data_IF_573058434094
#
_entry.id   IF_573058434094
#
_cell.length_a   1.000
_cell.length_b   1.000
_cell.length_c   1.000
_cell.angle_alpha   90.00
_cell.angle_beta   90.00
_cell.angle_gamma   90.00
#
_symmetry.space_group_name_H-M   'P 1'
#
loop_
_entity.id
_entity.type
_entity.pdbx_description
1 polymer ?
#
# COMPACT_ATOMS: atom_id res chain seq x y z
N UNK A 1 -21.33 -10.41 -24.00
CA UNK A 1 -19.89 -11.12 -25.15
C UNK A 1 -19.04 -10.87 -24.04
N UNK A 2 -18.27 -11.45 -23.45
CA UNK A 2 -17.00 -11.31 -22.44
C UNK A 2 -15.82 -10.70 -23.27
N UNK A 3 -15.48 -9.92 -22.96
CA UNK A 3 -14.03 -8.88 -23.40
C UNK A 3 -12.74 -9.36 -23.09
N UNK A 4 -12.48 -10.64 -22.35
CA UNK A 4 -12.25 -11.24 -22.29
C UNK A 4 -11.49 -12.29 -23.34
N UNK A 5 -12.50 -12.90 -23.73
CA UNK A 5 -12.48 -13.84 -25.25
C UNK A 5 -12.27 -13.00 -26.35
N UNK A 6 -12.71 -11.76 -26.23
CA UNK A 6 -12.94 -10.85 -27.18
C UNK A 6 -11.47 -10.48 -27.69
N UNK A 7 -10.62 -10.13 -26.56
CA UNK A 7 -9.60 -9.78 -26.56
C UNK A 7 -8.04 -11.00 -26.45
N UNK A 8 -8.83 -11.88 -26.64
CA UNK A 8 -7.91 -13.18 -25.84
C UNK A 8 -7.17 -13.21 -24.30
N UNK A 9 -8.16 -12.90 -23.53
CA UNK A 9 -6.88 -12.60 -22.51
C UNK A 9 -7.72 -13.68 -21.67
N UNK A 10 -6.84 -14.36 -20.26
CA UNK A 10 -6.55 -15.26 -19.52
C UNK A 10 -7.60 -14.67 -18.04
N UNK A 11 -7.41 -13.57 -18.15
CA UNK A 11 -8.20 -12.99 -16.93
C UNK A 11 -8.14 -11.34 -16.40
N UNK A 12 -9.12 -10.83 -15.95
CA UNK A 12 -9.11 -9.37 -16.01
C UNK A 12 -7.62 -8.53 -15.99
N UNK A 13 -7.07 -7.84 -16.55
CA UNK A 13 -5.67 -7.20 -16.40
C UNK A 13 -5.86 -5.94 -15.50
N UNK A 14 -7.08 -5.25 -15.08
CA UNK A 14 -6.87 -4.31 -14.76
C UNK A 14 -8.06 -4.32 -12.96
N UNK A 15 -8.57 -5.16 -12.71
CA UNK A 15 -8.74 -5.38 -11.45
C UNK A 15 -8.32 -4.92 -10.41
N UNK A 16 -9.21 -4.09 -9.55
CA UNK A 16 -8.33 -3.26 -8.66
C UNK A 16 -8.24 -4.43 -7.16
N UNK A 17 -8.59 -5.61 -7.63
CA UNK A 17 -7.80 -6.31 -6.11
C UNK A 17 -6.69 -6.77 -6.08
N UNK A 18 -6.07 -6.48 -5.08
CA UNK A 18 -4.87 -6.97 -4.67
C UNK A 18 -4.50 -8.34 -5.11
N UNK A 19 -4.08 -8.68 -6.36
CA UNK A 19 -3.67 -9.58 -7.16
C UNK A 19 -1.90 -10.15 -7.36
N UNK A 20 -1.02 -10.74 -6.57
CA UNK A 20 0.28 -10.75 -6.69
C UNK A 20 1.23 -10.53 -7.80
N UNK A 21 0.42 -11.61 -8.52
CA UNK A 21 1.04 -11.80 -9.94
C UNK A 21 0.84 -10.30 -10.87
N UNK A 22 -0.02 -9.56 -10.73
CA UNK A 22 -0.49 -8.29 -11.44
C UNK A 22 0.20 -7.24 -10.81
N UNK A 23 1.24 -7.41 -9.47
CA UNK A 23 2.17 -6.12 -9.19
C UNK A 23 3.48 -5.88 -10.06
N UNK A 24 3.29 -4.34 -10.15
CA UNK A 24 4.02 -3.74 -11.14
C UNK A 24 5.00 -3.19 -10.00
N UNK A 25 6.33 -3.37 -10.52
CA UNK A 25 7.43 -3.15 -9.11
C UNK A 25 8.41 -1.94 -9.79
N UNK A 26 7.62 -0.71 -10.17
CA UNK A 26 8.04 0.38 -10.32
C UNK A 26 9.38 0.92 -9.98
N UNK A 27 10.12 1.58 -9.98
CA UNK A 27 11.34 2.16 -9.61
C UNK A 27 10.53 2.87 -8.14
N UNK A 28 10.08 3.56 -8.47
CA UNK A 28 9.83 4.39 -6.91
C UNK A 28 9.36 3.41 -5.99
N UNK A 29 8.01 2.37 -6.24
CA UNK A 29 8.09 1.08 -5.47
C UNK A 29 9.05 0.71 -4.86
N UNK A 30 10.02 0.03 -5.68
CA UNK A 30 11.15 -0.35 -5.46
C UNK A 30 11.89 0.43 -4.32
N UNK A 31 12.26 1.19 -4.60
CA UNK A 31 13.17 2.50 -3.61
C UNK A 31 12.08 2.73 -2.42
N UNK A 32 11.43 2.56 -2.11
CA UNK A 32 10.59 3.28 -1.31
C UNK A 32 10.50 1.95 0.20
N UNK A 33 10.37 0.48 -0.96
CA UNK A 33 10.58 -0.92 0.13
C UNK A 33 11.87 -0.99 0.40
N UNK A 34 12.89 -0.90 -0.20
CA UNK A 34 14.36 -0.80 0.20
C UNK A 34 15.00 0.36 1.01
N UNK A 35 14.24 1.81 1.00
CA UNK A 35 14.56 2.38 2.23
C UNK A 35 13.47 2.22 3.30
N UNK A 36 12.35 1.38 3.11
CA UNK A 36 11.62 0.80 4.76
C UNK A 36 12.23 -0.28 5.40
N UNK A 37 12.57 -1.18 4.35
CA UNK A 37 13.25 -2.29 5.10
C UNK A 37 14.61 -2.18 5.73
N UNK A 38 15.55 -0.54 5.25
CA UNK A 38 17.02 -0.52 5.92
C UNK A 38 16.23 0.22 7.32
N UNK A 39 15.02 1.40 7.30
CA UNK A 39 14.72 1.88 8.09
C UNK A 39 14.42 0.76 9.56
N UNK A 40 13.72 -0.63 8.86
CA UNK A 40 13.33 -1.67 9.86
C UNK A 40 14.31 -1.94 10.64
N UNK A 41 15.00 -2.46 9.35
CA UNK A 41 16.70 -3.19 9.86
C UNK A 41 17.18 -2.48 11.32
N UNK A 42 17.49 -1.21 10.80
CA UNK A 42 17.88 -0.57 11.55
C UNK A 42 17.29 -0.42 12.93
N UNK A 43 16.03 -0.43 13.19
CA UNK A 43 15.19 -0.41 14.90
C UNK A 43 15.22 1.00 14.48
N UNK A 44 15.16 1.78 13.28
CA UNK A 44 15.07 3.72 13.66
C UNK A 44 13.67 4.01 14.29
N UNK A 45 12.71 3.27 14.65
CA UNK A 45 11.17 3.94 15.74
C UNK A 45 10.69 3.95 14.49
N UNK A 46 10.10 4.82 13.90
CA UNK A 46 9.03 5.59 13.33
C UNK A 46 9.91 5.74 11.52
N UNK A 47 9.06 4.90 10.74
CA UNK A 47 9.29 5.47 9.53
C UNK A 47 7.48 5.84 8.99
N UNK A 48 6.75 6.97 7.73
CA UNK A 48 6.55 7.54 7.06
C UNK A 48 6.15 6.93 5.72
N UNK A 49 5.52 6.51 4.97
CA UNK A 49 4.81 6.96 3.72
C UNK A 49 3.93 7.08 3.36
N UNK A 50 4.00 8.49 2.65
CA UNK A 50 2.52 9.02 2.18
C UNK A 50 2.53 9.17 0.57
N UNK A 51 1.11 9.31 0.17
CA UNK A 51 0.75 8.98 -1.36
C UNK A 51 -0.43 9.50 -1.33
N UNK A 52 -1.03 9.54 -2.74
CA UNK A 52 -2.03 10.01 -2.70
C UNK A 52 -3.47 8.39 -2.58
N UNK A 53 -4.73 9.28 -2.69
CA UNK A 53 -5.54 7.78 -3.10
C UNK A 53 -5.66 6.81 -4.38
N UNK A 54 -5.39 5.57 -3.76
CA UNK A 54 -5.20 4.77 -5.15
C UNK A 54 -3.31 4.74 -5.82
N UNK A 55 -2.47 5.19 -4.71
CA UNK A 55 -1.36 5.44 -5.74
C UNK A 55 -0.41 4.08 -5.30
N UNK A 56 -1.02 2.61 -4.44
CA UNK A 56 -0.69 1.46 -4.65
C UNK A 56 -0.04 1.62 -2.76
N UNK A 57 -0.21 2.63 -1.70
CA UNK A 57 -0.04 2.45 -0.54
C UNK A 57 0.04 1.06 0.22
N UNK A 58 -1.20 0.30 0.15
CA UNK A 58 -1.56 -0.75 1.00
C UNK A 58 -1.06 -2.27 0.15
N UNK A 59 -0.70 -1.89 -1.01
CA UNK A 59 0.00 -3.04 -1.82
C UNK A 59 1.18 -2.88 -1.38
N UNK A 60 2.27 -1.66 -1.20
CA UNK A 60 3.58 -2.02 -1.10
C UNK A 60 3.71 -2.06 0.96
N UNK A 61 2.32 -1.83 1.05
CA UNK A 61 2.25 -2.42 2.86
C UNK A 61 2.45 -4.20 2.95
N UNK A 62 1.53 -4.41 1.72
CA UNK A 62 1.71 -6.03 1.91
C UNK A 62 2.86 -6.83 1.36
N UNK A 63 3.73 -5.75 0.16
CA UNK A 63 4.75 -6.32 0.43
C UNK A 63 5.73 -6.59 0.94
N UNK A 64 6.02 -5.05 1.84
CA UNK A 64 6.99 -5.05 2.74
C UNK A 64 6.55 -5.83 3.79
N UNK A 65 5.28 -6.23 4.59
CA UNK A 65 5.25 -7.44 5.25
C UNK A 65 5.38 -9.24 5.01
N UNK A 66 5.28 -9.02 3.38
CA UNK A 66 5.89 -10.33 3.05
C UNK A 66 7.45 -10.57 2.54
N UNK A 67 7.78 -9.50 2.64
CA UNK A 67 9.66 -9.05 2.58
C UNK A 67 10.04 -9.42 3.74
N UNK A 68 9.55 -9.48 5.01
CA UNK A 68 9.96 -9.24 6.17
C UNK A 68 9.99 -10.65 6.88
N UNK A 69 11.36 -11.59 7.07
CA UNK A 69 11.60 -13.00 7.76
C UNK A 69 11.13 -12.89 8.45
N UNK A 70 10.26 -14.03 8.68
CA UNK A 70 9.60 -14.29 10.54
C UNK A 70 10.44 -14.96 10.88
N UNK A 71 12.03 -15.53 10.79
CA UNK A 71 12.88 -15.90 11.18
C UNK A 71 13.99 -14.37 12.02
N UNK A 72 13.51 -13.51 11.39
CA UNK A 72 14.33 -12.09 11.67
C UNK A 72 13.01 -11.09 12.65
N UNK A 73 11.85 -11.29 12.01
CA UNK A 73 11.00 -10.52 12.56
C UNK A 73 9.42 -10.94 12.80
N UNK A 74 9.19 -9.99 14.07
CA UNK A 74 7.58 -10.53 14.84
C UNK A 74 6.73 -9.08 14.02
N UNK A 75 6.49 -9.18 13.26
CA UNK A 75 5.31 -8.39 11.88
C UNK A 75 4.41 -8.34 11.75
N UNK A 76 3.53 -7.27 12.04
CA UNK A 76 1.92 -6.97 12.09
C UNK A 76 1.57 -5.81 10.96
N UNK A 77 0.65 -6.60 10.28
CA UNK A 77 -0.14 -4.81 9.62
C UNK A 77 -1.57 -4.78 10.63
N UNK A 78 -1.93 -3.45 10.52
CA UNK A 78 -2.72 -2.96 11.16
C UNK A 78 -3.64 -2.27 10.41
N UNK A 79 -4.87 -2.42 9.65
CA UNK A 79 -5.89 -1.45 8.89
C UNK A 79 -6.55 -0.56 9.99
N UNK A 80 -6.61 0.53 9.87
CA UNK A 80 -7.29 1.63 10.15
C UNK A 80 -8.30 2.03 9.68
N UNK A 81 -9.82 1.66 10.01
CA UNK A 81 -10.62 1.24 9.17
C UNK A 81 -11.84 2.54 9.79
N UNK A 82 -11.79 3.13 10.85
CA UNK A 82 -12.66 3.87 11.75
C UNK A 82 -11.51 5.30 12.11
N UNK A 83 -12.19 6.49 12.19
CA UNK A 83 -11.34 7.76 13.16
C UNK A 83 -12.00 7.63 14.38
N UNK A 84 -12.94 6.92 15.19
CA UNK A 84 -13.30 6.49 16.36
C UNK A 84 -12.37 5.51 17.26
N UNK A 85 -11.06 5.32 17.14
CA UNK A 85 -10.15 4.33 17.67
C UNK A 85 -9.77 5.12 18.95
N UNK A 86 -9.50 4.41 20.22
CA UNK A 86 -9.00 5.09 21.19
C UNK A 86 -7.92 3.98 21.45
N UNK A 87 -6.90 5.20 22.37
CA UNK A 87 -5.39 4.61 22.42
C UNK A 87 -5.24 3.26 23.14
N UNK A 88 -6.75 3.05 24.07
CA UNK A 88 -6.44 1.15 24.87
C UNK A 88 -7.21 0.54 24.02
N UNK A 89 -7.79 1.04 22.49
CA UNK A 89 -7.68 0.29 21.58
C UNK A 89 -6.64 0.04 20.68
N UNK A 90 -6.39 1.02 20.24
CA UNK A 90 -4.54 0.71 19.69
C UNK A 90 -3.69 -0.14 20.48
N UNK A 91 -3.62 0.16 21.90
CA UNK A 91 -2.83 -0.68 22.26
C UNK A 91 -2.52 -2.02 22.36
N UNK A 92 -4.02 -2.38 22.76
CA UNK A 92 -4.47 -3.99 22.85
C UNK A 92 -4.18 -4.68 21.41
N UNK A 93 -4.63 -3.33 20.56
CA UNK A 93 -4.70 -4.12 19.23
C UNK A 93 -3.28 -4.87 18.47
N UNK A 94 -2.16 -3.53 19.06
CA UNK A 94 -0.66 -4.05 18.69
C UNK A 94 -0.37 -5.44 19.59
N UNK A 95 -0.82 -5.20 20.58
CA UNK A 95 -0.36 -6.30 21.96
C UNK A 95 -0.78 -7.78 21.51
N UNK A 96 -2.35 -7.79 21.20
CA UNK A 96 -2.68 -8.61 20.10
C UNK A 96 -1.80 -9.08 19.07
N UNK A 97 -1.43 -8.11 17.68
CA UNK A 97 -1.13 -8.82 17.02
C UNK A 97 0.43 -9.02 17.30
N UNK A 98 1.13 -8.76 18.10
CA UNK A 98 2.70 -9.00 18.47
C UNK A 98 2.78 -10.75 19.29
N UNK A 99 1.40 -11.04 19.95
CA UNK A 99 1.39 -12.30 20.81
C UNK A 99 1.47 -12.36 21.61
N UNK A 100 0.47 -11.21 22.34
CA UNK A 100 -0.12 -11.44 23.86
C UNK A 100 -1.49 -11.64 23.93
N UNK A 101 -1.21 -12.82 23.71
CA UNK A 101 -2.50 -13.73 24.59
C UNK A 101 -3.88 -13.57 24.84
N UNK A 102 -3.98 -13.48 26.54
CA UNK A 102 -4.46 -12.74 27.15
C UNK A 102 -4.45 -11.37 27.40
N UNK A 103 -4.44 -10.10 26.48
CA UNK A 103 -3.88 -8.97 26.79
C UNK A 103 -5.05 -8.33 27.94
N UNK A 104 -4.85 -7.86 29.10
CA UNK A 104 -5.48 -6.93 30.38
C UNK A 104 -6.71 -6.19 30.19
N UNK A 105 -7.67 -6.11 30.64
CA UNK A 105 -8.56 -4.93 30.99
C UNK A 105 -8.00 -3.57 31.35
N UNK A 106 -7.08 -3.59 32.52
CA UNK A 106 -6.14 -2.73 32.38
C UNK A 106 -4.92 -2.18 32.05
N UNK A 107 -5.28 -1.07 31.56
CA UNK A 107 -3.78 0.00 30.29
C UNK A 107 -2.32 -0.70 31.13
N UNK A 108 -2.30 -0.33 32.11
CA UNK A 108 -0.70 -0.42 32.84
C UNK A 108 -0.34 -1.75 32.81
N UNK A 109 -1.31 -2.85 33.80
CA UNK A 109 -0.79 -4.04 33.13
C UNK A 109 -0.78 -4.47 31.80
N UNK A 110 -1.74 -4.16 30.63
CA UNK A 110 -1.90 -4.69 29.26
C UNK A 110 -0.29 -4.15 28.63
N UNK A 111 0.29 -2.33 29.16
CA UNK A 111 1.44 -1.66 28.90
C UNK A 111 2.85 -2.92 29.31
N UNK A 112 2.61 -3.82 30.32
CA UNK A 112 3.41 -4.08 31.31
C UNK A 112 3.68 -5.77 30.43
N UNK A 113 2.42 -6.53 30.20
CA UNK A 113 2.34 -7.40 29.38
C UNK A 113 3.15 -7.24 27.80
N UNK A 114 2.62 -6.02 27.23
CA UNK A 114 3.45 -5.65 25.85
C UNK A 114 4.88 -5.57 25.81
N UNK A 115 5.32 -4.97 27.12
CA UNK A 115 7.01 -4.75 27.05
C UNK A 115 7.59 -6.17 27.29
N UNK A 116 7.01 -6.83 27.98
CA UNK A 116 7.64 -8.23 28.44
C UNK A 116 7.62 -9.13 26.82
N UNK A 117 6.85 -8.63 26.38
CA UNK A 117 6.63 -9.54 24.85
C UNK A 117 7.60 -9.39 24.32
N UNK A 118 7.99 -7.91 24.16
CA UNK A 118 8.43 -7.04 23.22
C UNK A 118 10.11 -7.69 23.68
N UNK A 119 10.75 -7.75 24.66
CA UNK A 119 11.44 -8.53 25.46
C UNK A 119 11.98 -9.85 24.94
N UNK A 120 11.02 -10.52 25.14
CA UNK A 120 11.35 -12.16 24.51
C UNK A 120 10.90 -12.07 22.85
N UNK A 121 10.51 -11.63 22.24
CA UNK A 121 11.20 -11.13 20.68
C UNK A 121 12.07 -10.81 20.54
N UNK A 122 12.85 -10.14 21.35
CA UNK A 122 14.02 -9.49 21.25
C UNK A 122 15.38 -10.19 21.72
N UNK A 123 15.06 -11.24 22.59
CA UNK A 123 15.80 -11.77 23.13
C UNK A 123 15.84 -13.08 22.64
N UNK A 124 14.81 -13.47 21.90
CA UNK A 124 14.92 -14.32 20.23
C UNK A 124 15.66 -14.18 19.00
N UNK A 125 16.15 -13.12 19.25
CA UNK A 125 16.75 -12.28 18.33
C UNK A 125 15.99 -11.82 17.04
N UNK A 126 15.14 -11.30 17.36
CA UNK A 126 14.13 -11.44 16.41
C UNK A 126 13.62 -9.15 16.50
N UNK A 127 13.27 -8.87 15.55
CA UNK A 127 12.82 -7.50 15.59
C UNK A 127 11.28 -6.82 15.30
N UNK A 128 10.55 -7.05 16.62
CA UNK A 128 9.55 -5.75 16.40
C UNK A 128 8.86 -4.93 15.55
N UNK A 129 7.65 -5.54 14.66
CA UNK A 129 7.46 -4.08 13.84
C UNK A 129 5.86 -4.10 13.42
N UNK A 130 5.23 -3.00 13.23
CA UNK A 130 3.85 -3.14 13.10
C UNK A 130 4.03 -1.87 12.36
N UNK A 131 3.16 -2.09 10.94
CA UNK A 131 2.78 -1.68 10.09
C UNK A 131 1.79 -1.28 9.63
N UNK A 132 1.10 -0.05 9.75
CA UNK A 132 -0.16 0.74 10.17
C UNK A 132 -0.83 1.23 8.57
N UNK A 133 -1.71 0.83 8.02
CA UNK A 133 -1.95 1.32 7.15
C UNK A 133 -3.14 1.80 7.64
N UNK A 134 -4.08 3.32 6.53
CA UNK A 134 -5.15 3.91 6.30
C UNK A 134 -4.29 4.92 8.24
N UNK A 135 -3.12 5.37 8.14
CA UNK A 135 -2.50 6.08 9.30
C UNK A 135 -2.99 7.48 9.26
N UNK A 136 -3.62 8.10 8.31
CA UNK A 136 -4.27 9.37 8.33
C UNK A 136 -5.51 9.25 8.93
N UNK A 137 -5.94 8.34 9.40
CA UNK A 137 -7.61 8.14 10.59
C UNK A 137 -6.82 8.10 11.71
N UNK A 138 -5.39 7.83 11.70
CA UNK A 138 -5.16 8.27 13.57
C UNK A 138 -5.22 10.01 13.49
N UNK A 139 -5.98 10.54 14.04
CA UNK A 139 -6.31 11.94 14.03
C UNK A 139 -6.34 12.94 15.36
N UNK A 140 -5.79 12.01 16.40
CA UNK A 140 -6.26 12.09 17.66
C UNK A 140 -4.97 12.62 17.97
N UNK A 141 -4.60 14.09 18.96
CA UNK A 141 -3.52 14.29 19.94
C UNK A 141 -3.23 12.88 21.10
N UNK A 142 -3.71 12.14 21.29
CA UNK A 142 -4.10 11.46 22.66
C UNK A 142 -3.24 9.59 22.05
N UNK A 143 -3.72 9.39 20.87
CA UNK A 143 -3.17 8.47 19.65
C UNK A 143 -1.52 8.84 19.28
N UNK A 144 -1.20 10.23 19.16
CA UNK A 144 -0.04 10.13 18.92
C UNK A 144 1.06 10.15 20.38
N UNK A 145 0.33 10.33 21.03
CA UNK A 145 0.93 10.55 21.97
C UNK A 145 1.29 8.75 22.75
N UNK A 146 0.17 8.25 22.53
CA UNK A 146 0.62 6.85 22.32
C UNK A 146 1.50 6.02 21.53
N UNK A 147 1.64 6.84 20.98
CA UNK A 147 2.43 5.94 19.68
C UNK A 147 4.08 6.65 20.00
N UNK A 148 4.22 7.85 20.63
CA UNK A 148 5.19 8.70 21.68
C UNK A 148 5.50 7.38 22.39
N UNK A 149 4.71 7.07 23.80
CA UNK A 149 4.83 5.60 24.71
C UNK A 149 5.47 5.29 24.48
N UNK A 150 4.84 4.16 22.99
CA UNK A 150 5.77 2.25 22.54
C UNK A 150 6.90 3.11 21.90
N UNK A 151 7.12 3.82 20.94
CA UNK A 151 8.40 3.78 20.69
C UNK A 151 9.34 4.51 21.77
N UNK A 152 9.20 4.63 23.27
CA UNK A 152 9.88 4.40 23.89
C UNK A 152 10.41 3.51 25.06
N UNK A 153 9.86 2.33 24.46
CA UNK A 153 10.01 0.86 24.96
C UNK A 153 11.44 0.80 23.93
N UNK A 154 12.23 0.43 25.03
CA UNK A 154 13.73 0.12 24.70
C UNK A 154 14.59 -0.28 25.58
N UNK A 155 15.52 -1.16 25.55
CA UNK A 155 16.30 -1.86 25.97
C UNK A 155 17.69 -0.82 26.00
N UNK A 156 19.12 -1.25 26.54
CA UNK A 156 20.24 -0.31 26.69
C UNK A 156 20.84 -0.28 24.96
N UNK A 157 20.79 0.87 24.53
CA UNK A 157 20.99 1.13 23.43
C UNK A 157 20.39 0.63 22.02
N UNK A 158 19.20 -0.05 22.60
CA UNK A 158 18.45 -0.97 21.27
C UNK A 158 16.30 -0.23 21.33
N UNK A 159 15.90 -0.07 20.44
CA UNK A 159 14.87 0.19 20.25
C UNK A 159 13.91 -1.45 20.19
N UNK A 160 13.03 -1.84 20.96
CA UNK A 160 12.06 -3.21 21.05
C UNK A 160 11.27 -3.06 20.21
N UNK A 161 10.58 -1.89 19.19
CA UNK A 161 9.54 -1.57 18.43
C UNK A 161 9.62 -0.61 17.45
N UNK A 162 9.33 -1.14 16.05
CA UNK A 162 9.25 -0.01 14.87
C UNK A 162 8.08 0.32 13.98
N UNK A 163 7.84 1.26 13.80
CA UNK A 163 6.52 1.35 13.32
C UNK A 163 6.58 1.88 12.43
N UNK A 164 5.93 1.57 10.82
CA UNK A 164 5.74 2.26 9.39
C UNK A 164 4.42 2.59 9.11
N UNK A 165 3.91 4.08 9.21
CA UNK A 165 2.82 4.53 8.89
C UNK A 165 2.62 4.49 7.25
N UNK A 166 1.69 3.99 6.80
CA UNK A 166 1.39 4.43 5.43
C UNK A 166 -0.36 5.02 5.44
N UNK A 167 -0.08 6.11 5.11
CA UNK A 167 -1.26 7.12 4.69
C UNK A 167 -1.66 8.23 3.87
N UNK A 168 -2.59 8.80 3.83
CA UNK A 168 -2.23 10.35 2.61
C UNK A 168 -1.96 11.07 3.18
N UNK A 169 -1.39 11.90 2.57
CA UNK A 169 -0.32 13.60 2.97
C UNK A 169 -0.68 14.24 4.50
N UNK A 170 -2.38 13.56 4.70
CA UNK A 170 -3.18 14.50 6.14
C UNK A 170 -2.07 13.80 7.67
N UNK A 171 -1.59 12.73 6.93
CA UNK A 171 -1.15 12.14 7.99
C UNK A 171 0.37 13.17 8.77
N UNK A 172 0.99 13.91 8.11
CA UNK A 172 1.71 14.86 8.08
C UNK A 172 1.66 15.99 9.18
N UNK A 173 -0.15 16.06 8.63
CA UNK A 173 -0.67 17.07 9.69
C UNK A 173 -0.97 16.45 11.05
N UNK A 174 -1.58 15.05 11.31
CA UNK A 174 -1.76 14.63 12.42
C UNK A 174 -0.38 14.38 13.14
N UNK A 175 0.59 14.37 12.36
CA UNK A 175 1.95 13.91 13.45
C UNK A 175 2.78 15.31 14.01
N UNK A 176 1.79 16.42 13.52
CA UNK A 176 2.02 17.98 14.16
C UNK A 176 1.55 18.30 15.46
N UNK A 177 0.68 17.37 15.44
CA UNK A 177 -0.92 17.24 17.09
C UNK A 177 0.72 16.86 18.33
N UNK A 178 1.57 16.09 18.03
CA UNK A 178 2.39 15.77 18.92
C UNK A 178 3.86 15.82 18.09
N UNK A 179 4.84 17.19 18.32
CA UNK A 179 5.59 17.88 17.91
C UNK A 179 7.28 16.56 18.09
N UNK A 180 7.04 15.75 19.50
CA UNK A 180 7.89 15.05 19.62
C UNK A 180 8.08 14.02 18.92
N UNK A 181 6.91 13.78 18.95
CA UNK A 181 6.50 11.96 17.77
C UNK A 181 7.03 12.21 16.31
N UNK A 182 6.45 13.56 16.00
CA UNK A 182 6.83 14.19 14.17
C UNK A 182 8.29 14.21 14.04
N UNK A 183 9.47 14.65 15.29
CA UNK A 183 10.66 14.75 15.30
C UNK A 183 11.40 12.91 15.63
N UNK A 184 10.55 12.62 16.02
CA UNK A 184 10.96 10.66 15.48
C UNK A 184 11.15 10.03 14.52
N UNK A 185 10.34 11.16 13.73
CA UNK A 185 9.99 10.38 12.18
C UNK A 185 11.72 10.32 11.44
N UNK A 186 12.19 8.62 11.77
CA UNK A 186 13.40 8.70 10.91
C UNK A 186 13.74 8.56 9.81
N UNK A 187 12.67 8.40 8.79
CA UNK A 187 12.33 8.26 7.18
C UNK A 187 11.03 8.46 6.84
N UNK A 188 11.18 9.40 5.97
CA UNK A 188 9.75 9.71 4.88
C UNK A 188 10.12 9.32 3.38
N UNK A 189 8.88 8.44 3.37
CA UNK A 189 9.02 8.30 2.08
C UNK A 189 7.30 8.86 1.05
N UNK A 190 7.48 9.39 -0.06
CA UNK A 190 6.43 9.35 -1.24
C UNK A 190 6.65 8.79 -2.19
N UNK A 191 4.99 8.33 -2.40
CA UNK A 191 4.21 7.64 -3.66
C UNK A 191 3.55 8.59 -4.59
N UNK A 192 4.40 9.19 -5.48
CA UNK A 192 3.89 10.29 -6.43
C UNK A 192 2.97 9.14 -7.25
N UNK A 193 2.25 10.11 -8.01
CA UNK A 193 1.54 9.42 -9.82
C UNK A 193 2.39 8.72 -10.52
N UNK A 194 2.30 7.76 -11.17
CA UNK A 194 2.94 7.51 -12.43
C UNK A 194 3.51 8.73 -13.56
N UNK A 195 4.56 8.92 -13.82
CA UNK A 195 4.48 9.51 -14.88
C UNK A 195 4.32 8.49 -16.26
N UNK A 196 4.28 9.68 -17.68
CA UNK A 196 3.83 9.21 -18.79
C UNK A 196 4.38 7.38 -19.38
N UNK A 197 5.24 7.91 -18.92
CA UNK A 197 6.61 6.15 -19.11
C UNK A 197 6.60 5.32 -18.27
N UNK A 198 5.85 5.52 -17.14
CA UNK A 198 5.80 4.06 -16.14
C UNK A 198 3.70 3.69 -15.97
N UNK A 199 3.39 4.99 -16.40
CA UNK A 199 2.00 4.82 -16.56
C UNK A 199 1.86 3.57 -18.31
N UNK A 200 2.48 3.94 -19.33
CA UNK A 200 2.85 3.06 -20.77
C UNK A 200 3.07 1.67 -20.09
N UNK A 201 4.42 1.60 -19.30
CA UNK A 201 4.89 0.50 -18.80
C UNK A 201 3.82 -0.24 -18.19
N UNK A 202 3.40 -0.08 -17.46
CA UNK A 202 2.02 -0.61 -16.07
C UNK A 202 1.48 -0.85 -17.00
N UNK A 203 0.27 -0.12 -17.82
CA UNK A 203 -0.44 -0.83 -18.75
C UNK A 203 0.04 -1.96 -19.50
N UNK A 204 1.28 -2.15 -20.15
CA UNK A 204 1.22 -2.95 -21.00
C UNK A 204 1.74 -4.26 -20.21
N UNK A 205 2.30 -3.80 -18.96
CA UNK A 205 2.80 -5.13 -18.11
C UNK A 205 1.37 -6.08 -17.22
N UNK A 206 0.25 -4.89 -17.42
CA UNK A 206 -1.21 -5.78 -16.75
C UNK A 206 -1.56 -6.36 -17.81
N UNK A 207 -2.15 -6.16 -18.96
CA UNK A 207 -2.06 -6.62 -20.32
C UNK A 207 -0.98 -7.89 -20.28
N UNK A 208 -0.33 -7.53 -20.46
CA UNK A 208 0.99 -9.13 -20.64
C UNK A 208 0.22 -9.58 -19.83
N UNK A 209 0.61 -9.82 -18.25
CA UNK A 209 0.14 -10.64 -17.52
C UNK A 209 -1.05 -11.39 -17.83
N UNK A 210 -2.19 -10.99 -18.15
CA UNK A 210 -3.48 -11.29 -18.31
C UNK A 210 -3.21 -12.09 -19.80
N UNK A 211 -2.18 -12.25 -20.32
CA UNK A 211 -2.37 -13.18 -21.30
C UNK A 211 -2.25 -12.30 -22.90
N UNK A 212 -1.76 -10.88 -22.87
CA UNK A 212 -2.10 -10.43 -24.27
C UNK A 212 -1.01 -10.64 -25.22
N UNK A 213 -1.28 -11.18 -26.01
CA UNK A 213 -0.26 -11.67 -27.45
C UNK A 213 -0.19 -10.31 -28.47
N UNK A 214 -0.47 -9.46 -28.30
CA UNK A 214 -0.77 -8.25 -29.38
C UNK A 214 -1.14 -7.04 -28.28
N UNK A 215 -1.26 -5.94 -29.47
CA UNK A 215 -1.36 -4.74 -28.45
C UNK A 215 -2.50 -4.35 -28.60
N UNK A 216 -3.48 -4.24 -27.77
CA UNK A 216 -5.02 -4.32 -27.35
C UNK A 216 -5.13 -2.59 -27.46
N UNK A 217 -4.23 -2.02 -26.21
CA UNK A 217 -4.33 -0.53 -26.22
C UNK A 217 -3.44 0.25 -27.37
N UNK A 218 -3.48 1.18 -27.83
CA UNK A 218 -2.43 1.76 -28.83
C UNK A 218 -1.51 2.94 -28.15
N UNK A 219 -0.47 3.82 -28.63
CA UNK A 219 0.18 4.17 -27.91
C UNK A 219 -0.52 5.68 -27.60
N UNK A 220 -1.59 6.20 -28.51
CA UNK A 220 -2.24 7.64 -28.10
C UNK A 220 -2.82 7.12 -27.02
N UNK A 221 -3.90 5.87 -27.45
CA UNK A 221 -4.93 5.51 -26.02
C UNK A 221 -3.97 5.15 -24.52
N UNK A 222 -3.02 4.86 -24.77
CA UNK A 222 -2.40 5.28 -23.20
C UNK A 222 -1.95 6.41 -22.92
N UNK A 223 -1.45 7.23 -23.57
CA UNK A 223 -0.85 9.01 -23.67
C UNK A 223 -2.59 9.32 -22.76
N UNK A 224 -3.49 8.93 -23.46
CA UNK A 224 -5.00 9.57 -22.85
C UNK A 224 -5.45 8.94 -21.55
N UNK A 225 -4.95 7.52 -21.67
CA UNK A 225 -5.54 6.91 -20.10
C UNK A 225 -4.67 7.71 -19.14
N UNK A 226 -3.35 8.44 -19.09
CA UNK A 226 -1.95 8.81 -18.26
C UNK A 226 -3.07 9.92 -17.95
N UNK A 227 -3.84 10.91 -18.68
CA UNK A 227 -4.22 12.08 -19.30
C UNK A 227 -5.06 12.20 -17.84
N UNK A 228 -5.78 10.88 -18.11
CA UNK A 228 -7.29 11.11 -17.71
C UNK A 228 -6.72 10.34 -16.46
N UNK A 229 -6.66 9.95 -16.05
CA UNK A 229 -6.26 8.95 -14.80
C UNK A 229 -4.88 9.94 -13.78
N UNK A 230 -4.16 11.01 -14.62
CA UNK A 230 -3.43 12.05 -13.93
C UNK A 230 -1.77 10.40 -13.39
N UNK A 231 -1.90 9.28 -13.82
CA UNK A 231 -0.58 8.44 -13.55
C UNK A 231 -1.03 7.84 -11.87
N UNK A 232 -2.13 7.96 -11.94
CA UNK A 232 -2.55 7.17 -10.49
C UNK A 232 -3.14 5.25 -10.85
N UNK A 233 -2.28 4.54 -9.96
CA UNK A 233 -2.80 3.42 -10.53
C UNK A 233 -4.21 2.51 -10.54
N UNK A 234 -4.80 3.37 -9.61
CA UNK A 234 -6.75 3.05 -9.78
C UNK A 234 -7.29 3.60 -10.70
N UNK A 235 -6.65 4.70 -10.79
CA UNK A 235 -7.72 5.61 -12.07
C UNK A 235 -7.01 4.61 -13.27
N UNK A 236 -5.74 4.16 -13.48
CA UNK A 236 -5.48 3.78 -14.69
C UNK A 236 -6.32 2.61 -14.83
N UNK A 237 -6.62 1.69 -13.55
CA UNK A 237 -7.06 0.56 -13.98
C UNK A 237 -8.57 0.41 -14.48
N UNK A 238 -9.53 1.72 -13.71
CA UNK A 238 -10.93 1.73 -13.91
C UNK A 238 -10.99 2.60 -15.40
N UNK A 239 -9.92 3.41 -15.69
CA UNK A 239 -9.78 3.60 -17.04
C UNK A 239 -9.48 2.77 -18.06
N UNK A 240 -8.95 1.77 -17.96
CA UNK A 240 -8.55 0.29 -18.96
C UNK A 240 -9.68 -0.14 -19.03
N UNK A 241 -10.05 -0.55 -17.88
CA UNK A 241 -11.18 -1.52 -17.39
C UNK A 241 -12.47 -1.34 -18.52
N UNK A 242 -12.79 -0.21 -17.84
CA UNK A 242 -14.06 0.33 -18.99
C UNK A 242 -13.66 0.39 -20.78
N UNK A 243 -12.21 1.06 -20.99
CA UNK A 243 -11.74 0.86 -22.14
C UNK A 243 -11.58 -0.55 -23.17
N UNK A 244 -11.35 -1.73 -22.61
CA UNK A 244 -11.98 -2.71 -23.14
C UNK A 244 -13.12 -3.30 -23.21
N UNK A 245 -14.18 -3.00 -21.88
CA UNK A 245 -15.42 -3.11 -21.76
C UNK A 245 -15.80 -2.40 -23.59
N UNK A 246 -15.83 -1.06 -23.52
CA UNK A 246 -16.34 -0.34 -24.61
C UNK A 246 -15.79 -0.56 -26.41
N UNK A 247 -14.30 -1.11 -25.78
CA UNK A 247 -13.64 -1.74 -27.05
C UNK A 247 -14.30 -2.78 -27.59
N UNK A 248 -14.58 -3.70 -26.75
CA UNK A 248 -14.83 -5.44 -27.25
C UNK A 248 -16.91 -5.23 -27.98
N UNK A 249 -17.51 -4.14 -27.03
CA UNK A 249 -19.02 -3.90 -27.30
C UNK A 249 -18.61 -3.22 -28.98
N UNK A 250 -18.24 -2.60 -29.65
CA UNK A 250 -17.57 -1.25 -30.34
C UNK A 250 -16.92 -2.24 -31.23
N UNK A 251 -16.62 -3.96 -31.28
CA UNK A 251 -15.69 -4.65 -32.41
C UNK A 251 -14.65 -3.73 -32.12
N UNK A 252 -13.71 -3.11 -31.32
CA UNK A 252 -12.84 -2.47 -31.77
C UNK A 252 -11.39 -3.07 -31.20
N UNK A 253 -10.39 -3.95 -32.08
CA UNK A 253 -9.23 -4.80 -31.84
C UNK A 253 -8.08 -4.09 -31.14
N UNK A 254 -8.05 -2.40 -31.31
CA UNK A 254 -6.89 -1.67 -31.12
C UNK A 254 -8.18 -0.33 -30.49
N UNK A 255 -7.75 -0.46 -28.87
CA UNK A 255 -8.26 0.87 -28.30
C UNK A 255 -7.24 2.03 -28.73
N UNK A 256 -8.22 2.76 -29.03
CA UNK A 256 -7.05 4.47 -29.59
C UNK A 256 -7.56 5.59 -28.19
N UNK A 257 -7.04 6.49 -28.67
CA UNK A 257 -7.35 7.67 -28.01
C UNK A 257 -8.42 8.18 -27.69
N UNK A 258 -9.59 8.03 -29.03
CA UNK A 258 -10.55 8.22 -28.84
C UNK A 258 -11.74 7.64 -28.11
N UNK A 259 -11.43 6.27 -28.08
CA UNK A 259 -12.24 5.72 -27.55
C UNK A 259 -12.28 5.80 -25.42
N UNK A 260 -10.88 5.72 -25.76
CA UNK A 260 -10.44 6.02 -24.22
C UNK A 260 -10.90 7.56 -23.77
N UNK A 261 -10.91 8.86 -24.68
CA UNK A 261 -11.63 10.20 -24.29
C UNK A 261 -12.85 9.86 -23.66
N UNK A 262 -13.85 8.84 -24.81
CA UNK A 262 -15.17 9.10 -24.23
C UNK A 262 -15.43 8.23 -23.17
N UNK A 263 -14.69 7.10 -23.04
CA UNK A 263 -14.48 6.19 -21.50
C UNK A 263 -14.39 7.37 -20.69
N UNK A 264 -13.17 8.17 -20.39
CA UNK A 264 -13.35 9.01 -19.56
C UNK A 264 -13.94 10.12 -19.06
N UNK A 265 -14.72 10.73 -20.09
CA UNK A 265 -15.93 11.82 -20.28
C UNK A 265 -16.94 10.87 -19.41
N UNK A 266 -17.47 9.79 -19.78
CA UNK A 266 -18.04 8.96 -19.23
C UNK A 266 -17.92 8.45 -17.49
N UNK A 267 -16.97 8.43 -17.37
CA UNK A 267 -16.46 8.17 -15.80
C UNK A 267 -16.30 9.58 -15.17
N UNK A 268 -16.59 10.73 -15.99
CA UNK A 268 -16.63 12.02 -15.36
C UNK A 268 -14.86 12.50 -14.75
N UNK A 269 -13.79 11.80 -15.64
CA UNK A 269 -12.43 12.22 -15.67
C UNK A 269 -12.55 13.51 -16.25
N UNK A 270 -10.82 13.85 -16.60
CA UNK A 270 -10.68 14.60 -17.09
C UNK A 270 -10.08 14.60 -18.90
N UNK A 271 -10.32 15.41 -19.60
CA UNK A 271 -10.08 14.81 -20.96
C UNK A 271 -8.74 15.73 -21.91
N UNK A 272 -9.14 16.97 -21.10
CA UNK A 272 -8.18 18.21 -21.88
C UNK A 272 -7.15 18.53 -21.11
N UNK A 273 -6.80 18.83 -20.00
CA UNK A 273 -6.04 19.27 -18.91
C UNK A 273 -5.58 17.95 -18.16
N UNK A 274 -4.16 17.87 -17.68
CA UNK A 274 -4.06 16.73 -16.86
C UNK A 274 -4.59 16.93 -14.84
N UNK A 275 -4.69 15.90 -14.56
CA UNK A 275 -4.98 16.15 -13.31
C UNK A 275 -3.99 16.97 -12.54
N UNK A 276 -4.11 17.83 -11.33
CA UNK A 276 -3.11 18.85 -10.53
C UNK A 276 -3.24 17.94 -9.28
N UNK A 277 -2.28 17.94 -8.59
CA UNK A 277 -2.49 18.04 -7.18
C UNK A 277 -3.57 18.74 -6.34
N UNK A 278 -4.36 19.44 -6.73
CA UNK A 278 -5.31 20.74 -6.18
C UNK A 278 -6.53 18.90 -6.18
N UNK A 279 -6.92 18.80 -7.49
CA UNK A 279 -7.88 18.03 -7.40
C UNK A 279 -7.61 17.23 -6.70
N UNK A 280 -7.06 16.47 -6.79
CA UNK A 280 -6.80 15.03 -5.55
C UNK A 280 -7.27 15.42 -4.17
N UNK A 281 -6.67 16.44 -4.11
CA UNK A 281 -7.23 16.80 -2.57
C UNK A 281 -8.82 17.18 -2.31
N UNK A 282 -9.18 17.86 -3.75
CA UNK A 282 -10.64 18.26 -3.50
C UNK A 282 -11.69 16.69 -3.63
N UNK A 283 -11.20 15.80 -4.89
CA UNK A 283 -11.70 14.63 -4.80
C UNK A 283 -12.13 14.03 -3.12
N UNK A 284 -10.95 13.98 -2.80
CA UNK A 284 -10.80 13.04 -0.94
C UNK A 284 -12.41 13.29 -0.36
N UNK A 285 -12.72 14.73 -0.60
CA UNK A 285 -13.47 15.62 -0.07
C UNK A 285 -15.07 15.25 -0.12
N UNK A 286 -15.21 14.05 -0.81
CA UNK A 286 -16.46 14.18 -1.55
C UNK A 286 -17.11 12.37 -1.92
N UNK A 287 -16.46 12.00 -0.87
CA UNK A 287 -16.61 10.36 -1.02
C UNK A 287 -17.24 9.86 -0.04
N UNK A 288 -18.02 11.07 0.86
CA UNK A 288 -18.64 10.22 2.02
C UNK A 288 -20.30 9.84 1.59
N UNK A 289 -20.17 9.92 0.20
CA UNK A 289 -21.77 9.76 -0.02
C UNK A 289 -21.52 8.37 -1.37
N UNK A 290 -20.82 6.90 -0.84
CA UNK A 290 -21.62 6.08 -1.76
C UNK A 290 -22.51 5.14 -0.81
N UNK A 291 -23.60 4.81 -1.96
CA UNK A 291 -24.33 3.93 -1.31
C UNK A 291 -24.38 2.85 -0.73
N UNK A 292 -24.54 2.66 0.52
CA UNK A 292 -24.58 1.41 1.43
C UNK A 292 -25.04 0.16 0.55
N UNK A 293 -24.34 -0.94 0.50
CA UNK A 293 -24.20 -2.02 -0.40
C UNK A 293 -24.53 -2.87 1.19
N UNK A 294 -25.79 -3.43 1.07
CA UNK A 294 -26.24 -4.57 2.13
C UNK A 294 -25.47 -5.65 2.23
N UNK A 295 -24.88 -6.42 2.90
CA UNK A 295 -23.97 -7.17 2.68
C UNK A 295 -24.86 -8.58 2.97
N UNK A 296 -24.80 -9.46 2.14
CA UNK A 296 -25.03 -10.60 1.54
C UNK A 296 -24.22 -11.90 2.54
N UNK A 297 -24.77 -13.00 2.97
CA UNK A 297 -24.22 -14.17 3.82
C UNK A 297 -22.72 -14.31 3.65
N UNK A 298 -21.89 -14.71 4.48
CA UNK A 298 -20.58 -14.95 4.60
C UNK A 298 -20.02 -16.24 3.36
N UNK A 299 -19.24 -15.89 2.56
CA UNK A 299 -18.56 -16.76 1.67
C UNK A 299 -17.55 -17.17 2.19
N UNK A 300 -17.23 -18.29 2.49
CA UNK A 300 -15.84 -18.77 3.01
C UNK A 300 -15.13 -18.66 1.55
N UNK A 301 -13.69 -18.21 1.67
CA UNK A 301 -12.69 -17.95 0.44
C UNK A 301 -12.34 -19.37 0.27
N UNK A 302 -11.90 -19.48 -1.33
CA UNK A 302 -11.30 -20.92 -1.14
C UNK A 302 -10.02 -20.58 -1.09
N UNK A 303 -9.15 -22.02 -0.49
CA UNK A 303 -7.69 -22.32 -0.72
C UNK A 303 -6.97 -21.58 -1.87
N UNK A 304 -5.94 -20.63 -1.17
CA UNK A 304 -5.10 -20.24 -2.35
C UNK A 304 -4.13 -21.28 -2.84
N UNK A 305 -4.40 -21.78 -4.29
CA UNK A 305 -2.99 -22.32 -5.00
C UNK A 305 -1.51 -21.94 -4.55
N UNK A 306 -0.28 -23.04 -4.88
CA UNK A 306 0.63 -22.22 -4.62
C UNK A 306 1.40 -21.11 -4.82
N UNK A 307 1.99 -20.44 -4.59
CA UNK A 307 3.14 -19.26 -5.40
C UNK A 307 3.71 -19.92 -5.85
N UNK A 308 3.71 -19.53 -7.39
CA UNK A 308 4.51 -19.53 -9.24
C UNK A 308 5.45 -18.73 -8.73
N UNK A 309 7.07 -19.36 -8.27
CA UNK A 309 8.04 -18.26 -8.20
C UNK A 309 8.99 -17.94 -9.77
N UNK A 310 8.91 -16.57 -9.50
CA UNK A 310 9.35 -15.67 -10.69
C UNK A 310 9.69 -14.42 -11.03
N UNK A 311 9.13 -13.66 -10.21
CA UNK A 311 9.69 -12.17 -10.26
C UNK A 311 9.87 -11.49 -8.75
N UNK A 312 8.86 -12.13 -7.80
CA UNK A 312 9.59 -12.41 -6.34
C UNK A 312 11.19 -12.16 -5.99
N UNK A 313 11.87 -13.26 -6.76
CA UNK A 313 13.88 -13.62 -6.58
C UNK A 313 14.63 -12.22 -6.93
N UNK A 314 13.77 -11.57 -7.99
CA UNK A 314 14.69 -10.24 -8.41
C UNK A 314 14.72 -9.10 -7.79
N UNK A 315 13.34 -8.88 -6.88
CA UNK A 315 13.60 -7.85 -5.77
C UNK A 315 14.09 -8.16 -4.52
N UNK A 316 13.93 -9.56 -3.90
CA UNK A 316 14.52 -10.16 -2.56
C UNK A 316 15.83 -10.02 -3.37
N UNK A 317 16.43 -10.24 -4.34
CA UNK A 317 17.77 -10.78 -4.48
C UNK A 317 18.53 -9.11 -4.67
N UNK A 318 18.21 -8.62 -5.06
CA UNK A 318 18.54 -6.87 -4.57
C UNK A 318 18.39 -6.79 -3.78
N UNK A 319 17.27 -6.42 -2.65
CA UNK A 319 17.13 -6.44 -1.00
C UNK A 319 18.69 -7.21 -0.45
N UNK A 320 18.54 -8.21 -0.67
CA UNK A 320 19.90 -9.39 -0.19
C UNK A 320 21.06 -8.60 -0.45
N UNK A 321 21.31 -8.42 -1.56
CA UNK A 321 22.98 -7.78 -2.17
C UNK A 321 22.92 -6.57 -1.18
N UNK A 322 21.59 -5.39 -0.64
CA UNK A 322 21.89 -4.07 -0.27
C UNK A 322 21.56 -4.22 1.48
N UNK A 323 20.95 -5.57 1.86
CA UNK A 323 21.28 -5.99 3.22
C UNK A 323 22.93 -6.30 3.68
N UNK A 324 23.73 -7.10 2.45
CA UNK A 324 24.86 -7.68 2.57
C UNK A 324 25.85 -6.77 2.38
N UNK A 325 25.45 -5.49 1.62
CA UNK A 325 26.24 -4.85 1.33
C UNK A 325 26.51 -3.67 2.83
N UNK A 326 25.11 -3.34 3.55
CA UNK A 326 25.28 -2.94 5.04
C UNK A 326 25.82 -3.77 6.01
N UNK A 327 25.64 -4.99 5.86
CA UNK A 327 26.61 -5.45 6.78
C UNK A 327 27.64 -5.84 6.97
N UNK A 328 28.52 -6.11 6.01
CA UNK A 328 30.00 -5.29 5.40
C UNK A 328 30.60 -4.09 5.70
N UNK A 329 29.41 -3.31 6.39
CA UNK A 329 29.94 -1.81 6.91
C UNK A 329 30.44 -1.68 8.01
N UNK A 330 29.81 -2.61 8.61
CA UNK A 330 29.88 -2.91 10.49
C UNK A 330 31.21 -3.76 10.61
#
# INVERSE_FOLDING_TARGET
MDYLDFYELNQEPFSNAPVSRFYYDSAQHSQALVRLMYALHAMKGLAVLVGHIGAGKTTLARRLLDALDEREYEAALLVIIHRDITSDWLLRRVAIQLGVEHPDGDKLVLLSQLYRRLVEIYESGKKAVVLIDEAQMLDTKELMEEFRGLLNLEVPERKLLSFVFFGLPEIEDNLRHDAPLAQRVALRVRLDPFDQQSTDAYVRHRLRMAGAQRTIIDTEGVKMVHMASGGVPRLINTVCDNALLEGALNRKEVIDADLVRQVAKNLGLPTDEPVTDADYRSAGAHQSHLPTIIPGAPMTPPPLPPLGQGSADVALDEIDRVLDALNKLH
#
